data_IF_182016119079
#
_entry.id   IF_182016119079
#
_cell.length_a   1.000
_cell.length_b   1.000
_cell.length_c   1.000
_cell.angle_alpha   90.00
_cell.angle_beta   90.00
_cell.angle_gamma   90.00
#
_symmetry.space_group_name_H-M   'P 1'
#
loop_
_entity.id
_entity.type
_entity.pdbx_description
1 polymer ?
#
# COMPACT_ATOMS: atom_id res chain seq x y z
N UNK A 1 -4.21 -3.88 -23.69
CA UNK A 1 -4.58 -4.40 -22.89
C UNK A 1 -3.77 -3.91 -21.47
N UNK A 2 -4.33 -3.03 -20.59
CA UNK A 2 -4.22 -2.52 -19.12
C UNK A 2 -3.13 -3.73 -18.55
N UNK A 3 -1.47 -3.82 -18.24
CA UNK A 3 -1.09 -4.63 -17.75
C UNK A 3 -1.37 -3.80 -15.94
N UNK A 4 -2.07 -5.20 -15.57
CA UNK A 4 -2.51 -5.39 -14.21
C UNK A 4 -1.80 -5.99 -12.97
N UNK A 5 -1.10 -5.01 -12.03
CA UNK A 5 -0.29 -5.37 -11.18
C UNK A 5 -0.95 -5.61 -9.85
N UNK A 6 -0.40 -6.92 -9.28
CA UNK A 6 -1.04 -7.19 -7.86
C UNK A 6 0.24 -6.76 -6.95
N UNK A 7 -0.70 -6.26 -5.68
CA UNK A 7 0.17 -5.97 -4.43
C UNK A 7 -0.42 -6.81 -3.24
N UNK A 8 0.55 -7.33 -3.22
CA UNK A 8 0.31 -7.87 -1.21
C UNK A 8 1.55 -7.35 0.16
N UNK A 9 0.49 -6.53 0.36
CA UNK A 9 1.42 -5.45 1.56
C UNK A 9 2.03 -6.72 2.47
N UNK A 10 3.40 -6.42 2.87
CA UNK A 10 3.64 -7.59 4.14
C UNK A 10 4.43 -6.18 5.32
N UNK A 11 3.87 -6.35 6.32
CA UNK A 11 4.03 -4.98 7.59
C UNK A 11 4.65 -6.05 8.58
N UNK A 12 6.42 -5.65 8.03
CA UNK A 12 7.28 -6.51 9.14
C UNK A 12 7.69 -5.67 10.17
N UNK A 13 8.42 -6.05 11.02
CA UNK A 13 7.65 -5.31 12.48
C UNK A 13 7.09 -3.79 12.74
N UNK A 14 6.33 -3.65 12.28
CA UNK A 14 5.55 -2.59 11.95
C UNK A 14 4.05 -2.96 11.84
N UNK A 15 3.17 -1.78 12.82
CA UNK A 15 1.92 -2.53 13.13
C UNK A 15 1.22 -1.88 12.08
N UNK A 16 0.23 -2.54 11.36
CA UNK A 16 -0.71 -1.97 10.19
C UNK A 16 -1.83 -1.27 10.20
N UNK A 17 -2.12 -0.85 12.06
CA UNK A 17 -2.36 0.26 12.40
C UNK A 17 -2.16 1.59 12.06
N UNK A 18 -0.35 1.27 12.76
CA UNK A 18 0.59 2.87 12.63
C UNK A 18 1.02 2.77 11.22
N UNK A 19 1.33 2.23 10.47
CA UNK A 19 1.34 2.09 9.09
C UNK A 19 -0.03 2.98 8.54
N UNK A 20 -1.19 2.68 8.27
CA UNK A 20 -2.20 3.15 8.39
C UNK A 20 -3.01 4.63 8.96
N UNK A 21 -2.38 4.81 10.12
CA UNK A 21 -2.87 6.13 10.96
C UNK A 21 -1.30 6.77 11.07
N UNK A 22 -0.59 6.41 10.55
CA UNK A 22 1.08 7.70 10.86
C UNK A 22 1.02 7.48 12.13
N UNK A 23 1.17 6.32 13.14
CA UNK A 23 1.28 6.23 14.51
C UNK A 23 2.41 5.47 14.79
N UNK A 24 2.80 5.49 16.22
CA UNK A 24 3.66 4.93 16.61
C UNK A 24 5.10 5.31 16.15
N UNK A 25 6.69 4.28 16.11
CA UNK A 25 7.74 4.62 15.42
C UNK A 25 7.45 5.13 14.15
N UNK A 26 6.44 4.67 13.53
CA UNK A 26 6.78 4.71 11.71
C UNK A 26 5.93 5.70 11.52
N UNK A 27 5.18 6.65 12.48
CA UNK A 27 4.39 7.53 11.73
C UNK A 27 5.56 8.70 12.46
N UNK A 28 6.15 8.40 13.17
CA UNK A 28 7.26 9.57 14.00
C UNK A 28 8.47 9.52 12.67
N UNK A 29 9.07 8.60 12.30
CA UNK A 29 10.03 8.69 11.47
C UNK A 29 9.20 9.20 9.82
N UNK A 30 8.23 8.97 9.77
CA UNK A 30 7.47 9.44 8.74
C UNK A 30 7.24 10.96 8.27
N UNK A 31 7.04 11.51 9.57
CA UNK A 31 6.82 12.45 10.20
C UNK A 31 8.34 13.75 9.70
N UNK A 32 9.84 13.00 10.55
CA UNK A 32 10.84 13.93 10.31
C UNK A 32 11.27 13.59 8.61
N UNK A 33 11.03 12.80 8.11
CA UNK A 33 11.47 12.11 6.64
C UNK A 33 10.47 13.96 6.12
N UNK A 34 9.15 13.53 6.08
CA UNK A 34 8.57 14.61 5.43
C UNK A 34 8.78 16.22 5.49
N UNK A 35 9.49 16.14 7.23
CA UNK A 35 9.96 17.71 7.36
C UNK A 35 10.98 18.05 6.47
N UNK A 36 12.40 17.17 6.27
CA UNK A 36 13.19 17.25 5.23
C UNK A 36 12.73 17.78 3.71
N UNK A 37 11.72 16.79 3.76
CA UNK A 37 11.10 17.10 2.46
C UNK A 37 10.26 18.17 1.48
N UNK A 38 9.71 18.86 2.96
CA UNK A 38 8.53 19.62 2.68
C UNK A 38 9.42 20.61 1.68
N UNK A 39 10.31 21.47 1.83
CA UNK A 39 10.67 22.63 1.08
C UNK A 39 11.50 21.94 -0.63
N UNK A 40 11.23 21.12 -0.83
CA UNK A 40 11.40 20.44 -2.19
C UNK A 40 10.41 21.07 -3.14
N UNK A 41 11.69 21.94 -4.12
CA UNK A 41 10.62 23.12 -4.83
C UNK A 41 10.22 22.42 -6.20
N UNK A 42 10.88 21.32 -6.52
CA UNK A 42 10.52 20.92 -7.87
C UNK A 42 9.67 19.01 -7.92
N UNK A 43 8.57 19.32 -6.63
CA UNK A 43 7.41 18.13 -6.29
C UNK A 43 6.51 18.49 -5.54
N UNK A 44 5.87 19.53 -5.06
CA UNK A 44 5.06 20.19 -4.34
C UNK A 44 4.12 18.90 -3.73
N UNK A 45 3.45 17.83 -4.44
CA UNK A 45 2.94 17.12 -4.16
C UNK A 45 3.60 15.94 -3.75
N UNK A 46 5.08 15.66 -3.54
CA UNK A 46 5.73 14.34 -3.50
C UNK A 46 4.77 13.58 -1.78
N UNK A 47 4.80 14.71 -1.04
CA UNK A 47 4.57 14.38 0.49
C UNK A 47 2.91 13.45 0.41
N UNK A 48 2.12 14.37 -0.25
CA UNK A 48 0.84 13.99 -0.66
C UNK A 48 0.78 12.78 -1.34
N UNK A 49 1.47 12.32 -2.13
CA UNK A 49 1.49 10.81 -3.24
C UNK A 49 2.03 9.95 -2.16
N UNK A 50 3.15 10.35 -1.26
CA UNK A 50 3.78 9.34 -0.54
C UNK A 50 2.89 8.57 0.77
N UNK A 51 2.10 9.99 1.26
CA UNK A 51 1.14 9.75 2.12
C UNK A 51 -0.27 9.09 1.82
N UNK A 52 -0.45 9.43 0.65
CA UNK A 52 -1.76 8.70 0.01
C UNK A 52 -1.45 7.17 -0.40
N UNK A 53 -0.53 6.96 -0.87
CA UNK A 53 -0.14 5.43 -1.33
C UNK A 53 0.53 4.61 -0.07
N UNK A 54 0.81 5.42 1.03
CA UNK A 54 1.43 4.48 1.97
C UNK A 54 -0.12 4.25 2.99
N UNK A 55 -1.48 5.06 3.07
CA UNK A 55 -2.86 4.75 3.44
C UNK A 55 -3.33 3.70 2.63
N UNK A 56 -3.43 4.22 1.46
CA UNK A 56 -4.07 3.09 0.11
C UNK A 56 -3.43 1.77 0.39
N UNK A 57 -2.31 1.25 0.26
CA UNK A 57 -1.22 0.27 0.21
C UNK A 57 -1.63 -0.49 1.78
N UNK A 58 -1.50 0.49 2.96
CA UNK A 58 -1.69 0.21 4.14
C UNK A 58 -3.28 -0.63 4.24
N UNK A 59 -4.40 -0.86 3.36
CA UNK A 59 -5.76 -0.97 3.40
C UNK A 59 -5.94 -2.32 2.20
N UNK A 60 -5.03 -2.11 1.61
CA UNK A 60 -4.87 -3.75 0.32
C UNK A 60 -5.35 -5.03 1.21
N UNK A 61 -6.22 -5.91 0.96
CA UNK A 61 -6.06 -7.62 0.97
C UNK A 61 -5.57 -8.22 -0.26
N UNK A 62 -5.43 -9.14 -0.03
CA UNK A 62 -4.54 -10.00 0.87
C UNK A 62 -3.60 -9.05 1.40
N UNK A 63 -3.01 -9.19 2.88
CA UNK A 63 -2.06 -8.43 3.41
C UNK A 63 -1.48 -9.51 5.03
N UNK A 64 0.12 -9.45 4.78
CA UNK A 64 0.58 -10.40 5.52
C UNK A 64 1.03 -9.72 7.18
N UNK A 65 1.03 -9.66 8.25
CA UNK A 65 1.46 -9.11 9.62
C UNK A 65 2.54 -10.20 9.73
N UNK A 66 3.98 -9.80 10.25
CA UNK A 66 5.10 -10.01 11.42
C UNK A 66 4.25 -10.64 12.72
N UNK A 67 3.69 -9.80 13.01
CA UNK A 67 2.93 -10.00 14.24
C UNK A 67 2.26 -11.68 14.48
N UNK A 68 1.62 -11.93 13.10
CA UNK A 68 0.98 -13.05 13.25
C UNK A 68 1.48 -14.45 12.81
N UNK A 69 2.79 -14.07 12.76
CA UNK A 69 3.48 -14.71 12.32
C UNK A 69 4.58 -15.82 13.60
N UNK A 70 4.73 -17.00 13.63
CA UNK A 70 5.71 -17.63 14.85
C UNK A 70 7.60 -17.24 14.57
N UNK A 71 7.70 -16.74 13.18
CA UNK A 71 8.95 -16.98 12.97
C UNK A 71 9.14 -16.38 11.51
N UNK A 72 10.71 -15.75 11.32
CA UNK A 72 11.14 -15.34 9.91
C UNK A 72 10.78 -16.34 8.70
N UNK A 73 10.90 -17.72 9.07
CA UNK A 73 11.00 -18.84 8.09
C UNK A 73 9.36 -18.53 7.60
N UNK A 74 8.65 -18.87 8.65
CA UNK A 74 6.95 -18.83 8.51
C UNK A 74 6.61 -17.58 7.80
N UNK A 75 6.57 -16.49 8.20
CA UNK A 75 6.74 -15.37 7.38
C UNK A 75 7.14 -16.12 6.05
N UNK A 76 8.27 -16.31 5.23
CA UNK A 76 8.40 -16.17 3.90
C UNK A 76 8.05 -17.45 3.45
N UNK A 77 7.31 -18.57 4.32
CA UNK A 77 6.49 -19.54 3.57
C UNK A 77 4.87 -18.70 3.38
N UNK A 78 4.42 -18.55 3.67
CA UNK A 78 3.30 -17.40 3.74
C UNK A 78 3.29 -16.55 2.51
N UNK A 79 4.59 -16.06 2.38
CA UNK A 79 4.44 -15.05 1.05
C UNK A 79 4.67 -15.43 0.11
N UNK A 80 5.46 -17.01 -0.08
CA UNK A 80 5.37 -17.39 -1.12
C UNK A 80 4.16 -18.42 -1.43
N UNK A 81 3.64 -18.70 -0.94
CA UNK A 81 2.06 -19.19 -0.92
C UNK A 81 1.17 -18.20 -1.25
N UNK A 82 1.01 -17.08 -0.54
CA UNK A 82 0.22 -15.90 -1.38
C UNK A 82 0.52 -15.65 -2.85
N UNK A 83 2.01 -15.45 -2.98
CA UNK A 83 2.29 -14.99 -4.62
C UNK A 83 1.90 -16.14 -5.43
N UNK A 84 1.89 -17.44 -5.42
CA UNK A 84 1.89 -18.62 -5.81
C UNK A 84 -0.18 -18.89 -6.01
N UNK A 85 -0.89 -18.65 -4.96
CA UNK A 85 -2.53 -18.75 -5.12
C UNK A 85 -2.49 -17.09 -6.09
N UNK A 86 -1.89 -15.51 -5.99
CA UNK A 86 -2.22 -14.70 -6.96
C UNK A 86 -1.96 -14.86 -8.08
N UNK A 87 -0.56 -15.54 -8.61
CA UNK A 87 -0.18 -16.06 -9.86
C UNK A 87 -1.33 -17.36 -10.49
N UNK A 88 -1.84 -18.10 -9.71
CA UNK A 88 -2.57 -19.41 -10.24
C UNK A 88 -4.18 -18.83 -10.25
N UNK A 89 -4.92 -17.76 -9.50
CA UNK A 89 -5.84 -17.04 -10.16
C UNK A 89 -5.77 -15.95 -11.10
N UNK A 90 -4.77 -15.43 -11.03
CA UNK A 90 -4.67 -14.74 -12.58
C UNK A 90 -4.19 -15.67 -14.26
N UNK A 91 -4.14 -16.82 -14.11
CA UNK A 91 -3.90 -17.57 -14.88
C UNK A 91 -5.25 -18.30 -15.16
N UNK A 92 -6.18 -18.31 -14.67
CA UNK A 92 -7.60 -18.98 -14.72
C UNK A 92 -8.25 -18.09 -15.68
N UNK A 93 -8.84 -18.29 -16.68
CA UNK A 93 -9.63 -17.80 -17.91
C UNK A 93 -11.01 -17.03 -17.05
N UNK A 94 -11.46 -17.48 -15.56
CA UNK A 94 -12.59 -16.74 -15.21
C UNK A 94 -12.54 -16.01 -14.19
N UNK A 95 -11.37 -14.93 -13.76
CA UNK A 95 -10.86 -14.40 -12.61
C UNK A 95 -11.41 -12.92 -13.33
N UNK A 96 -12.22 -12.29 -12.69
CA UNK A 96 -12.55 -10.95 -12.50
C UNK A 96 -11.97 -10.56 -11.36
N UNK A 97 -10.69 -9.43 -11.37
CA UNK A 97 -10.82 -8.79 -9.92
C UNK A 97 -11.70 -8.02 -9.50
N UNK A 98 -11.28 -8.24 -7.80
CA UNK A 98 -12.07 -7.46 -7.50
C UNK A 98 -12.60 -5.93 -7.70
N UNK A 99 -13.49 -5.21 -7.72
CA UNK A 99 -14.00 -3.64 -8.24
C UNK A 99 -13.07 -2.68 -7.68
N UNK A 100 -13.17 -2.88 -6.48
CA UNK A 100 -12.17 -2.46 -5.30
C UNK A 100 -10.76 -1.61 -5.68
N UNK A 101 -10.24 -2.05 -7.31
CA UNK A 101 -9.25 -1.30 -7.71
C UNK A 101 -9.00 -0.90 -8.86
N UNK A 102 -10.19 -0.17 -9.04
CA UNK A 102 -10.90 0.30 -10.22
C UNK A 102 -10.34 2.07 -9.52
N UNK A 103 -9.53 2.45 -10.02
CA UNK A 103 -9.20 4.31 -9.36
C UNK A 103 -10.17 4.97 -9.80
N UNK A 104 -11.83 4.61 -10.34
CA UNK A 104 -12.75 5.41 -11.20
C UNK A 104 -13.35 6.35 -10.03
N UNK A 105 -12.88 6.12 -8.89
CA UNK A 105 -14.02 6.78 -7.93
C UNK A 105 -13.30 7.86 -7.21
N UNK A 106 -12.14 8.68 -7.77
CA UNK A 106 -11.86 10.02 -7.21
C UNK A 106 -12.82 11.38 -7.99
N UNK A 107 -13.93 12.01 -7.52
CA UNK A 107 -14.02 13.09 -8.19
C UNK A 107 -12.91 14.17 -8.25
N UNK A 108 -13.04 14.44 -9.41
CA UNK A 108 -12.38 15.71 -9.91
C UNK A 108 -12.43 16.87 -9.48
N UNK A 109 -11.03 17.36 -8.20
CA UNK A 109 -11.55 18.92 -7.70
C UNK A 109 -11.61 19.52 -8.85
N UNK A 110 -12.31 20.27 -9.03
CA UNK A 110 -12.64 21.61 -9.70
C UNK A 110 -11.89 22.02 -8.97
N UNK A 111 -10.41 22.77 -9.82
CA UNK A 111 -9.70 24.06 -9.33
C UNK A 111 -10.78 25.18 -9.76
N UNK A 112 -11.42 25.82 -8.64
CA UNK A 112 -11.91 27.14 -8.52
C UNK A 112 -10.99 27.84 -9.07
N UNK A 113 -11.95 28.98 -10.07
CA UNK A 113 -11.18 30.10 -10.73
C UNK A 113 -10.75 31.31 -9.61
N UNK A 114 -9.49 31.88 -10.22
CA UNK A 114 -8.89 33.42 -9.99
C UNK A 114 -9.20 33.97 -8.80
#
# INVERSE_FOLDING_TARGET
>A
TKKKLLVIPIFLNVSKKDVRTFGGEFGERFMEMRKRYTDYKYDPFRIQRWETSVMTISRMEPSLTWEAQSSNIHLAEEIIRAVKRELDMASDPGFSFPSEFSNDSHPKMTIGEV
#
